data_IF_693899330258
#
_entry.id   IF_693899330258
#
_cell.length_a   1.000
_cell.length_b   1.000
_cell.length_c   1.000
_cell.angle_alpha   90.00
_cell.angle_beta   90.00
_cell.angle_gamma   90.00
#
_symmetry.space_group_name_H-M   'P 1'
#
loop_
_entity.id
_entity.type
_entity.pdbx_description
1 polymer ?
#
# COMPACT_ATOMS: atom_id res chain seq x y z
N UNK A 1 16.43 23.43 -12.22
CA UNK A 1 15.98 22.22 -11.20
C UNK A 1 14.46 21.95 -11.48
N UNK A 2 13.61 22.99 -11.67
CA UNK A 2 12.28 22.68 -12.19
C UNK A 2 12.30 22.04 -13.50
N UNK A 3 13.04 21.92 -14.12
CA UNK A 3 13.36 20.92 -15.33
C UNK A 3 13.31 19.59 -15.32
N UNK A 4 13.85 18.92 -14.13
CA UNK A 4 13.21 17.73 -13.92
C UNK A 4 11.98 17.17 -14.08
N UNK A 5 10.80 18.09 -13.62
CA UNK A 5 9.55 17.76 -13.67
C UNK A 5 9.56 17.50 -15.24
N UNK A 6 9.84 17.61 -16.42
CA UNK A 6 9.52 17.34 -17.71
C UNK A 6 10.50 16.25 -17.82
N UNK A 7 10.30 15.61 -16.73
CA UNK A 7 11.15 13.88 -17.34
C UNK A 7 10.48 13.18 -17.54
N UNK A 8 10.54 12.01 -18.65
CA UNK A 8 9.60 11.38 -18.98
C UNK A 8 9.38 9.90 -17.97
N UNK A 9 10.25 9.72 -17.18
CA UNK A 9 9.94 8.84 -16.17
C UNK A 9 9.38 8.62 -15.10
N UNK A 10 8.73 8.52 -14.43
CA UNK A 10 7.68 8.46 -13.44
C UNK A 10 8.93 9.53 -12.25
N UNK A 11 8.59 10.42 -11.35
CA UNK A 11 8.87 10.85 -10.12
C UNK A 11 7.80 11.36 -9.29
N UNK A 12 8.92 11.80 -7.76
CA UNK A 12 8.18 12.37 -6.88
C UNK A 12 9.00 13.43 -6.54
N UNK A 13 8.23 14.58 -6.75
CA UNK A 13 9.30 15.87 -6.22
C UNK A 13 8.59 16.81 -5.57
N UNK A 14 9.44 17.45 -4.37
CA UNK A 14 8.62 18.70 -3.44
C UNK A 14 8.91 20.02 -4.26
N UNK A 15 7.98 20.93 -4.51
CA UNK A 15 8.71 22.34 -4.64
C UNK A 15 8.11 23.46 -4.09
N UNK A 16 8.75 24.55 -3.84
CA UNK A 16 8.10 25.32 -3.17
C UNK A 16 7.23 26.34 -3.78
N UNK A 17 5.77 26.70 -3.15
CA UNK A 17 4.80 27.11 -3.59
C UNK A 17 5.29 28.26 -4.59
N UNK A 18 6.10 29.45 -4.01
CA UNK A 18 6.50 30.34 -5.40
C UNK A 18 6.87 30.17 -6.52
N UNK A 19 7.23 28.81 -6.49
CA UNK A 19 7.60 28.20 -8.09
C UNK A 19 6.34 28.03 -9.10
N UNK A 20 5.26 27.23 -8.33
CA UNK A 20 4.03 27.15 -9.52
C UNK A 20 3.85 27.59 -10.24
N UNK A 21 3.86 29.33 -10.83
CA UNK A 21 3.83 29.63 -11.94
C UNK A 21 4.66 29.13 -13.04
N UNK A 22 5.89 29.29 -12.46
CA UNK A 22 7.18 28.65 -13.51
C UNK A 22 6.64 27.37 -13.48
N UNK A 23 6.37 26.51 -13.02
CA UNK A 23 6.14 25.07 -13.00
C UNK A 23 4.76 24.29 -14.14
N UNK A 24 3.91 25.77 -14.18
CA UNK A 24 2.76 25.17 -15.16
C UNK A 24 3.12 25.70 -16.69
N UNK A 25 3.96 26.98 -16.51
CA UNK A 25 4.62 27.34 -18.11
C UNK A 25 5.70 26.22 -18.70
N UNK A 26 5.63 25.38 -18.04
CA UNK A 26 7.06 23.59 -18.65
C UNK A 26 5.84 23.03 -19.21
N UNK A 27 6.37 22.80 -20.38
CA UNK A 27 5.98 21.23 -21.58
C UNK A 27 5.65 19.79 -20.34
N UNK A 28 5.12 19.94 -19.34
CA UNK A 28 5.06 18.92 -18.17
C UNK A 28 3.41 18.09 -19.14
N UNK A 29 4.22 16.63 -19.32
CA UNK A 29 2.86 16.12 -19.43
C UNK A 29 2.55 14.94 -18.33
N UNK A 30 1.24 14.37 -18.45
CA UNK A 30 0.80 13.55 -17.54
C UNK A 30 0.97 13.77 -15.90
N UNK A 31 1.09 15.11 -15.35
CA UNK A 31 1.57 15.02 -14.05
C UNK A 31 0.58 15.13 -13.11
N UNK A 32 0.57 15.03 -12.07
CA UNK A 32 -0.21 14.85 -10.71
C UNK A 32 0.23 16.05 -9.68
N UNK A 33 -0.23 17.40 -9.72
CA UNK A 33 -0.08 18.35 -8.80
C UNK A 33 -1.21 18.61 -7.69
N UNK A 34 -0.11 18.65 -6.75
CA UNK A 34 -0.75 19.06 -5.05
C UNK A 34 -0.53 19.98 -4.25
N UNK A 35 -1.06 21.20 -4.33
CA UNK A 35 -1.04 22.45 -3.34
C UNK A 35 -0.94 21.65 -2.07
N UNK A 36 -0.43 21.41 -1.13
CA UNK A 36 -0.31 21.23 0.58
C UNK A 36 -0.66 22.25 1.18
N UNK A 37 -0.70 23.44 1.11
CA UNK A 37 -0.83 24.88 1.47
C UNK A 37 -2.32 24.81 1.87
N UNK A 38 -2.70 24.20 0.25
CA UNK A 38 -4.45 24.87 0.00
C UNK A 38 -5.26 23.72 0.06
N UNK A 39 -4.62 22.56 0.57
CA UNK A 39 -5.24 21.41 0.22
C UNK A 39 -5.66 20.92 -0.97
N UNK A 40 -5.16 21.02 -1.93
CA UNK A 40 -6.29 20.65 -3.47
C UNK A 40 -5.39 20.47 -4.74
N UNK A 41 -6.19 19.23 -5.05
CA UNK A 41 -5.18 19.51 -6.48
C UNK A 41 -4.96 20.56 -7.73
N UNK A 42 -4.15 20.54 -8.24
CA UNK A 42 -3.61 21.95 -8.75
C UNK A 42 -3.90 21.31 -10.19
N UNK A 43 -3.20 20.34 -10.63
CA UNK A 43 -3.45 19.27 -12.02
C UNK A 43 -3.97 17.48 -11.40
N UNK A 44 -4.95 16.69 -12.01
CA UNK A 44 -5.57 15.97 -12.10
C UNK A 44 -5.38 15.36 -13.42
N UNK A 45 -5.03 14.23 -13.28
CA UNK A 45 -5.34 13.05 -14.67
C UNK A 45 -6.87 12.58 -14.93
N UNK A 46 -7.52 12.43 -13.58
CA UNK A 46 -9.00 11.90 -13.36
C UNK A 46 -9.07 10.65 -13.38
N UNK A 47 -8.34 9.90 -12.67
CA UNK A 47 -8.40 8.48 -12.06
C UNK A 47 -8.23 8.35 -10.82
N UNK A 48 -8.13 9.61 -9.70
CA UNK A 48 -7.43 9.63 -8.61
C UNK A 48 -8.47 8.60 -7.64
N UNK A 49 -9.67 8.92 -8.03
CA UNK A 49 -11.38 8.29 -7.06
C UNK A 49 -10.92 6.68 -7.37
N UNK A 50 -10.61 6.54 -8.34
CA UNK A 50 -11.08 4.68 -8.86
C UNK A 50 -9.84 4.37 -9.22
N UNK A 51 -8.58 4.46 -9.05
CA UNK A 51 -7.41 3.51 -9.26
C UNK A 51 -7.47 2.77 -8.12
N UNK A 52 -7.70 2.85 -7.28
CA UNK A 52 -7.76 1.49 -5.84
C UNK A 52 -8.80 0.80 -5.98
N UNK A 53 -8.67 -0.39 -5.73
CA UNK A 53 -9.27 -1.34 -5.16
C UNK A 53 -10.69 -0.71 -3.72
N UNK A 54 -12.04 -0.35 -4.50
CA UNK A 54 -12.98 0.33 -3.39
C UNK A 54 -12.95 -0.02 -2.24
N UNK A 55 -13.29 -1.25 -1.84
CA UNK A 55 -12.97 -1.85 -0.57
C UNK A 55 -12.16 -1.51 0.58
N UNK A 56 -10.48 -1.82 -0.34
CA UNK A 56 -9.67 -1.68 0.54
C UNK A 56 -9.41 -0.03 0.64
N UNK A 57 -9.50 0.69 -0.48
CA UNK A 57 -9.79 1.93 -0.53
C UNK A 57 -10.66 2.77 0.52
N UNK A 58 -11.71 1.84 0.45
CA UNK A 58 -12.60 2.69 2.10
C UNK A 58 -12.22 2.13 3.26
N UNK A 59 -11.78 1.85 3.36
CA UNK A 59 -11.12 0.52 4.71
C UNK A 59 -9.66 1.54 5.14
N UNK A 60 -9.24 2.00 4.11
CA UNK A 60 -8.00 2.73 4.12
C UNK A 60 -8.49 3.84 4.78
N UNK A 61 -9.46 5.02 4.47
CA UNK A 61 -10.09 6.36 4.59
C UNK A 61 -10.53 6.04 5.68
N UNK A 62 -11.63 5.45 6.19
CA UNK A 62 -11.89 4.91 7.36
C UNK A 62 -11.05 5.11 8.42
N UNK A 63 -9.90 4.34 8.34
CA UNK A 63 -8.55 4.54 9.34
C UNK A 63 -7.89 5.58 9.62
N UNK A 64 -7.86 6.22 8.12
CA UNK A 64 -7.71 7.92 7.99
C UNK A 64 -8.45 8.65 8.92
N UNK A 65 -9.71 8.45 8.45
CA UNK A 65 -10.82 9.71 9.13
C UNK A 65 -11.02 9.54 10.66
N UNK A 66 -11.25 7.97 11.08
CA UNK A 66 -11.54 7.49 12.64
C UNK A 66 -10.27 7.38 13.57
N UNK A 67 -9.10 7.96 12.59
CA UNK A 67 -8.06 8.06 13.55
C UNK A 67 -7.82 8.19 15.02
N UNK A 68 -8.44 9.12 15.41
CA UNK A 68 -8.47 9.75 17.06
C UNK A 68 -9.21 9.09 17.53
N UNK A 69 -10.29 8.42 17.47
CA UNK A 69 -11.53 7.35 17.82
C UNK A 69 -10.46 6.17 17.89
N UNK A 70 -9.77 5.04 17.27
CA UNK A 70 -9.35 4.26 16.93
C UNK A 70 -8.06 4.56 18.29
N UNK A 71 -7.03 5.37 18.30
CA UNK A 71 -5.97 5.86 19.29
C UNK A 71 -6.51 5.68 20.63
N UNK A 72 -7.74 6.45 20.56
CA UNK A 72 -7.97 6.80 22.03
C UNK A 72 -9.11 5.25 23.22
N UNK A 73 -9.66 4.31 22.12
CA UNK A 73 -9.88 2.92 22.00
C UNK A 73 -9.11 2.18 22.51
N UNK A 74 -7.51 2.22 21.88
CA UNK A 74 -6.18 2.02 22.30
C UNK A 74 -5.46 1.67 23.70
N UNK A 75 -5.90 3.25 24.41
CA UNK A 75 -5.27 3.59 25.27
C UNK A 75 -6.33 3.28 26.17
N UNK A 76 -7.53 3.40 26.19
CA UNK A 76 -8.75 2.94 27.01
C UNK A 76 -8.58 1.92 27.65
N UNK A 77 -8.26 0.61 27.04
CA UNK A 77 -8.04 -0.85 27.19
C UNK A 77 -6.60 -1.41 27.83
N UNK A 78 -6.03 -0.88 29.04
CA UNK A 78 -5.76 -0.79 30.36
C UNK A 78 -4.17 -1.84 29.78
N UNK A 79 -4.04 -2.06 28.93
CA UNK A 79 -2.75 -2.65 28.36
C UNK A 79 -1.37 -2.02 28.50
N UNK A 80 -0.69 -2.07 29.66
CA UNK A 80 0.93 -1.87 29.34
C UNK A 80 1.52 -1.78 28.79
N UNK A 81 1.52 -1.55 27.08
CA UNK A 81 2.09 -1.56 26.16
C UNK A 81 2.09 0.18 25.84
N UNK A 82 3.53 0.21 25.07
CA UNK A 82 3.18 2.17 24.44
C UNK A 82 2.25 2.08 23.68
N UNK A 83 1.62 3.53 24.27
CA UNK A 83 0.72 4.18 23.55
C UNK A 83 1.11 4.76 22.06
N UNK A 84 -0.17 3.84 21.18
CA UNK A 84 -0.28 3.46 20.19
C UNK A 84 0.25 4.95 19.21
N UNK A 85 1.03 5.40 18.55
CA UNK A 85 1.06 6.78 17.97
C UNK A 85 0.42 6.97 16.42
N UNK A 86 -0.03 8.23 16.29
CA UNK A 86 -0.70 8.74 14.52
C UNK A 86 0.46 8.08 14.08
N UNK A 87 1.86 8.25 13.68
CA UNK A 87 2.70 7.82 12.78
C UNK A 87 2.53 6.38 12.46
N UNK A 88 2.57 5.06 14.39
CA UNK A 88 2.60 4.01 13.65
C UNK A 88 1.15 3.20 13.26
N UNK A 89 0.05 3.86 13.84
CA UNK A 89 -1.35 3.68 13.34
C UNK A 89 -1.42 4.07 11.59
N UNK A 90 -1.11 5.15 11.05
CA UNK A 90 -1.33 5.25 9.47
C UNK A 90 -0.36 4.58 8.44
N UNK A 91 1.20 4.14 9.19
CA UNK A 91 1.87 3.32 8.90
C UNK A 91 1.48 2.03 8.70
N UNK A 92 0.55 1.31 9.59
CA UNK A 92 -0.35 0.13 9.90
C UNK A 92 -1.29 0.12 8.72
N UNK A 93 -2.09 0.87 8.84
CA UNK A 93 -3.04 1.19 7.86
C UNK A 93 -2.67 0.88 6.40
N UNK A 94 -1.53 1.75 6.21
CA UNK A 94 -0.84 1.01 4.58
C UNK A 94 -0.30 0.13 4.35
N UNK A 95 -0.01 -0.78 5.47
CA UNK A 95 1.52 -2.21 5.50
C UNK A 95 0.14 -2.95 5.53
N UNK A 96 -1.44 -2.78 5.81
CA UNK A 96 -2.34 -3.81 6.15
C UNK A 96 -2.82 -3.80 4.61
N UNK A 97 -3.08 -2.51 4.02
CA UNK A 97 -3.40 -2.34 3.07
C UNK A 97 -2.53 -3.06 1.85
N UNK A 98 -1.27 -3.01 1.59
CA UNK A 98 -0.65 -3.96 0.79
C UNK A 98 -0.76 -5.50 1.04
N UNK A 99 -0.78 -6.08 2.73
CA UNK A 99 -0.40 -7.56 3.39
C UNK A 99 -2.21 -8.19 2.32
N UNK A 100 -2.97 -7.17 2.70
CA UNK A 100 -4.48 -7.28 1.38
C UNK A 100 -3.89 -7.69 0.15
N UNK A 101 -3.47 -7.17 -0.27
CA UNK A 101 -3.34 -6.64 -1.79
C UNK A 101 -2.43 -7.83 -2.18
N UNK A 102 -1.16 -8.04 -1.71
CA UNK A 102 -0.43 -8.68 -2.46
C UNK A 102 0.12 -9.48 -1.17
N UNK A 103 -0.25 -9.66 -0.01
CA UNK A 103 0.49 -10.83 0.47
C UNK A 103 0.42 -11.81 0.39
N UNK A 104 -0.38 -12.90 -0.61
CA UNK A 104 -0.22 -13.84 -0.57
C UNK A 104 0.63 -14.65 -1.92
N UNK A 105 1.49 -13.59 -2.22
CA UNK A 105 2.51 -13.72 -3.56
C UNK A 105 3.70 -14.66 -3.29
N UNK A 106 3.64 -14.94 -1.85
CA UNK A 106 4.63 -16.40 -1.60
C UNK A 106 4.23 -17.36 -1.73
N UNK A 107 2.79 -17.85 -1.94
CA UNK A 107 2.18 -18.91 -2.38
C UNK A 107 2.40 -19.32 -3.71
N UNK A 108 2.93 -17.83 -4.47
CA UNK A 108 2.70 -18.03 -6.22
C UNK A 108 4.10 -17.54 -6.47
N UNK A 109 5.11 -17.72 -5.86
CA UNK A 109 6.69 -18.09 -5.66
C UNK A 109 7.01 -19.18 -6.43
N UNK A 110 7.38 -19.91 -7.31
CA UNK A 110 7.67 -21.37 -7.98
C UNK A 110 9.48 -21.29 -7.78
N UNK A 111 9.98 -22.39 -7.32
CA UNK A 111 11.50 -22.33 -7.75
C UNK A 111 11.77 -23.01 -9.25
N UNK A 112 12.24 -22.59 -9.96
CA UNK A 112 12.83 -22.71 -11.37
C UNK A 112 14.11 -23.80 -11.50
N UNK A 113 14.36 -24.48 -12.46
CA UNK A 113 14.80 -25.30 -12.60
C UNK A 113 16.51 -25.28 -12.30
N UNK A 114 16.85 -23.50 -12.69
CA UNK A 114 18.15 -23.40 -12.25
C UNK A 114 17.84 -22.37 -10.95
N UNK A 115 17.50 -23.24 -9.85
CA UNK A 115 17.16 -22.85 -8.41
C UNK A 115 17.12 -21.58 -8.28
N UNK A 116 16.62 -20.44 -8.85
CA UNK A 116 15.77 -19.17 -9.15
C UNK A 116 14.59 -19.27 -8.49
N UNK A 117 13.86 -18.56 -7.80
CA UNK A 117 12.66 -18.36 -7.51
C UNK A 117 11.62 -17.29 -8.43
N UNK A 118 10.73 -17.83 -8.73
CA UNK A 118 10.38 -16.99 -9.69
C UNK A 118 8.58 -16.56 -9.21
N UNK A 119 8.21 -15.64 -9.57
CA UNK A 119 6.63 -15.09 -9.18
C UNK A 119 5.83 -15.68 -10.23
N UNK A 120 5.08 -16.84 -9.88
CA UNK A 120 3.35 -16.86 -10.74
C UNK A 120 2.25 -16.00 -11.05
N UNK A 121 2.90 -14.78 -12.05
CA UNK A 121 2.02 -13.56 -12.17
C UNK A 121 0.67 -13.77 -12.63
N UNK A 122 0.13 -14.62 -13.63
CA UNK A 122 -1.26 -14.80 -14.10
C UNK A 122 -1.84 -15.87 -12.51
N UNK A 123 -1.14 -16.61 -12.51
CA UNK A 123 -1.50 -17.52 -10.70
C UNK A 123 -1.95 -16.50 -9.51
N UNK A 124 -1.20 -15.42 -9.24
CA UNK A 124 -0.94 -14.84 -8.02
C UNK A 124 -2.06 -13.61 -8.64
N UNK A 125 -2.36 -13.06 -9.50
CA UNK A 125 -3.46 -12.39 -10.01
C UNK A 125 -4.66 -12.89 -9.69
N UNK A 126 -4.99 -14.12 -10.66
CA UNK A 126 -6.33 -14.87 -10.45
C UNK A 126 -6.60 -15.49 -9.39
N UNK A 127 -5.60 -15.63 -8.19
CA UNK A 127 -5.84 -16.35 -7.17
C UNK A 127 -6.84 -15.06 -6.03
N UNK A 128 -6.50 -13.92 -6.40
CA UNK A 128 -6.88 -12.95 -5.17
C UNK A 128 -8.55 -12.77 -5.39
N UNK A 129 -9.27 -13.22 -4.36
CA UNK A 129 -10.66 -13.32 -4.61
C UNK A 129 -11.28 -11.92 -4.92
N UNK A 130 -11.39 -10.67 -4.58
CA UNK A 130 -12.20 -9.64 -5.28
C UNK A 130 -11.71 -8.94 -6.87
N UNK A 131 -11.96 -9.33 -7.25
CA UNK A 131 -12.37 -8.65 -8.95
C UNK A 131 -11.95 -7.35 -9.40
N UNK A 132 -11.87 -6.69 -8.27
CA UNK A 132 -11.29 -4.83 -8.08
C UNK A 132 -9.75 -5.21 -7.90
N UNK A 133 -9.96 -5.98 -6.76
CA UNK A 133 -7.99 -5.81 -7.15
C UNK A 133 -7.34 -6.47 -7.93
N UNK A 134 -8.01 -7.86 -8.27
CA UNK A 134 -7.59 -8.47 -10.39
C UNK A 134 -7.17 -7.26 -10.77
N UNK A 135 -8.05 -6.79 -11.19
CA UNK A 135 -7.77 -5.27 -12.09
C UNK A 135 -7.01 -4.40 -11.50
N UNK A 136 -6.81 -3.89 -10.37
CA UNK A 136 -5.89 -3.75 -9.81
C UNK A 136 -4.36 -3.74 -10.26
N UNK A 137 -4.02 -5.44 -9.72
CA UNK A 137 -3.18 -6.36 -9.56
C UNK A 137 -2.92 -6.21 -11.53
N UNK A 138 -3.64 -5.94 -12.23
CA UNK A 138 -3.34 -6.35 -13.77
C UNK A 138 -2.23 -5.01 -14.05
N UNK A 139 -2.19 -3.64 -13.74
CA UNK A 139 -1.47 -2.40 -14.02
C UNK A 139 -1.05 -2.28 -12.96
N UNK A 140 -0.83 -2.48 -11.54
CA UNK A 140 0.34 -2.84 -10.34
C UNK A 140 1.15 -3.33 -10.73
N UNK A 141 1.22 -4.82 -11.43
CA UNK A 141 2.35 -5.74 -11.54
C UNK A 141 3.37 -4.83 -12.74
N UNK A 142 2.89 -4.20 -13.19
CA UNK A 142 3.71 -3.70 -14.11
C UNK A 142 4.58 -2.31 -13.79
N UNK A 143 4.69 -1.93 -12.88
CA UNK A 143 5.17 -1.31 -12.19
C UNK A 143 6.65 -1.31 -11.64
N UNK A 144 7.58 -0.03 -11.69
CA UNK A 144 9.00 -0.77 -11.15
C UNK A 144 8.66 -1.31 -9.70
N UNK A 145 8.02 -0.55 -9.31
CA UNK A 145 7.86 -0.44 -8.15
C UNK A 145 7.73 -1.91 -7.02
N UNK A 146 6.49 -2.44 -8.08
CA UNK A 146 6.29 -4.24 -8.10
C UNK A 146 6.93 -5.26 -8.24
N UNK A 147 8.22 -4.60 -9.53
CA UNK A 147 9.07 -5.02 -10.03
C UNK A 147 10.39 -5.40 -9.12
N UNK A 148 10.57 -4.16 -8.38
CA UNK A 148 11.85 -4.32 -7.39
C UNK A 148 11.21 -4.73 -5.94
N UNK A 149 9.89 -4.58 -5.83
CA UNK A 149 9.42 -6.05 -4.40
C UNK A 149 9.83 -7.36 -4.76
N UNK A 150 9.16 -7.88 -6.00
CA UNK A 150 9.35 -9.09 -6.31
C UNK A 150 10.72 -9.57 -6.53
N UNK A 151 11.88 -8.64 -7.13
CA UNK A 151 13.16 -8.99 -7.53
C UNK A 151 13.98 -9.38 -6.12
N UNK A 152 13.72 -8.63 -5.17
CA UNK A 152 14.06 -8.40 -3.44
C UNK A 152 14.04 -10.31 -2.89
N UNK A 153 12.59 -10.66 -3.08
CA UNK A 153 12.13 -11.83 -2.66
C UNK A 153 12.96 -12.85 -3.72
N UNK A 154 13.18 -12.83 -4.30
CA UNK A 154 13.72 -14.03 -5.60
C UNK A 154 15.45 -13.54 -5.19
N UNK A 155 15.97 -12.81 -4.78
CA UNK A 155 17.49 -12.51 -4.14
C UNK A 155 17.62 -12.84 -2.47
N UNK A 156 16.36 -13.68 -1.87
CA UNK A 156 16.63 -13.34 -0.49
C UNK A 156 16.79 -14.80 0.10
N UNK A 157 18.05 -15.13 -0.18
CA UNK A 157 18.73 -16.20 0.44
C UNK A 157 19.02 -16.58 1.70
N UNK A 158 18.31 -15.91 2.82
CA UNK A 158 18.14 -16.27 3.96
C UNK A 158 16.66 -15.85 4.63
N UNK A 159 16.24 -16.01 5.74
CA UNK A 159 15.17 -16.30 6.40
C UNK A 159 14.53 -14.90 7.54
N UNK A 160 15.43 -13.95 7.39
CA UNK A 160 15.44 -13.01 7.93
C UNK A 160 13.65 -12.15 7.13
N UNK A 161 12.38 -12.14 7.92
CA UNK A 161 11.59 -11.70 7.59
C UNK A 161 11.77 -10.14 8.28
N UNK A 162 11.25 -8.94 7.14
CA UNK A 162 10.88 -7.86 7.50
C UNK A 162 9.92 -8.02 7.96
N UNK A 163 9.30 -6.31 8.26
CA UNK A 163 7.94 -6.06 8.63
C UNK A 163 6.69 -6.78 7.68
N UNK A 164 6.72 -6.32 6.90
CA UNK A 164 5.75 -6.79 5.91
C UNK A 164 5.54 -8.09 6.30
N UNK A 165 6.86 -9.24 6.05
CA UNK A 165 6.57 -10.62 6.00
C UNK A 165 6.08 -10.95 7.30
N UNK A 166 6.42 -10.41 8.40
CA UNK A 166 5.68 -10.82 9.45
C UNK A 166 4.56 -10.41 9.83
N UNK A 167 4.01 -9.46 9.18
CA UNK A 167 2.11 -9.11 8.93
C UNK A 167 1.55 -9.61 8.13
N UNK A 168 2.38 -10.17 6.92
CA UNK A 168 1.68 -11.55 6.01
C UNK A 168 1.61 -12.65 6.86
N UNK A 169 2.64 -12.85 7.95
CA UNK A 169 2.51 -14.43 8.82
C UNK A 169 0.87 -14.22 9.35
N UNK A 170 1.18 -13.25 9.94
CA UNK A 170 -0.11 -12.71 10.91
C UNK A 170 -1.59 -12.88 10.25
N UNK A 171 -1.56 -12.26 9.36
CA UNK A 171 -2.54 -12.59 8.60
C UNK A 171 -3.12 -13.43 7.36
N UNK A 172 -2.69 -14.39 7.39
CA UNK A 172 -2.59 -15.64 7.04
C UNK A 172 -3.20 -16.69 8.52
N UNK A 173 -2.56 -16.58 9.52
CA UNK A 173 -2.71 -17.13 10.62
C UNK A 173 -4.44 -16.67 11.43
N UNK A 174 -4.98 -15.37 10.93
CA UNK A 174 -5.80 -15.33 11.16
C UNK A 174 -6.80 -14.85 10.26
N UNK A 175 -6.76 -15.92 9.29
CA UNK A 175 -7.56 -16.39 8.23
C UNK A 175 -7.76 -17.81 8.05
N UNK A 176 -8.68 -18.31 8.68
CA UNK A 176 -8.96 -20.01 8.42
C UNK A 176 -9.76 -19.98 7.63
N UNK A 177 -10.36 -19.32 7.00
CA UNK A 177 -11.70 -19.30 6.37
C UNK A 177 -11.40 -18.05 4.97
N UNK A 178 -11.91 -18.49 3.61
CA UNK A 178 -11.70 -17.54 2.50
C UNK A 178 -13.25 -16.77 2.39
N UNK A 179 -13.10 -15.54 3.59
CA UNK A 179 -14.18 -14.95 3.58
C UNK A 179 -13.52 -13.27 2.63
N UNK A 180 -14.68 -12.49 2.08
CA UNK A 180 -14.64 -11.27 0.76
C UNK A 180 -13.63 -10.53 1.92
N UNK A 181 -13.29 -10.10 1.66
CA UNK A 181 -12.19 -8.90 2.19
C UNK A 181 -13.44 -7.87 1.58
N UNK A 182 -13.35 -7.04 3.28
CA UNK A 182 -14.09 -6.23 3.63
C UNK A 182 -13.80 -4.92 4.76
N UNK A 183 -14.47 -4.25 4.60
CA UNK A 183 -13.86 -2.98 6.05
C UNK A 183 -13.57 -3.29 7.52
N UNK A 184 -14.71 -4.43 8.04
CA UNK A 184 -14.66 -5.17 9.01
C UNK A 184 -13.67 -6.02 9.55
N UNK A 185 -13.28 -6.89 8.59
CA UNK A 185 -12.11 -7.59 8.45
C UNK A 185 -10.63 -6.92 8.94
N UNK A 186 -10.50 -5.81 7.86
CA UNK A 186 -9.27 -5.01 8.08
C UNK A 186 -9.10 -4.46 9.35
N UNK A 187 -10.58 -3.64 10.04
CA UNK A 187 -10.25 -2.97 10.92
C UNK A 187 -10.09 -3.66 12.39
N UNK A 188 -10.59 -4.87 12.38
CA UNK A 188 -9.90 -6.38 13.37
C UNK A 188 -8.65 -6.46 13.20
N UNK A 189 -8.23 -6.47 12.28
CA UNK A 189 -6.73 -7.23 11.85
C UNK A 189 -5.98 -5.99 12.34
N UNK A 190 -6.22 -4.51 11.72
CA UNK A 190 -5.83 -3.49 12.33
C UNK A 190 -5.31 -3.50 14.37
N UNK A 191 -6.69 -3.35 15.24
CA UNK A 191 -6.83 -3.36 16.44
C UNK A 191 -5.78 -4.47 16.81
N UNK A 192 -5.71 -5.78 16.65
CA UNK A 192 -4.70 -6.55 16.87
C UNK A 192 -3.30 -6.37 16.66
N UNK A 193 -3.04 -5.59 15.93
CA UNK A 193 -1.71 -5.70 15.17
C UNK A 193 -1.46 -4.23 15.89
N UNK A 194 -1.97 -3.20 16.42
CA UNK A 194 -1.89 -2.30 17.77
C UNK A 194 -1.50 -2.76 18.90
N UNK A 195 -2.37 -3.88 19.47
CA UNK A 195 -2.28 -4.48 20.37
C UNK A 195 -0.79 -4.82 20.75
N UNK A 196 -0.52 -5.75 19.71
CA UNK A 196 0.77 -6.67 20.01
C UNK A 196 1.95 -5.91 19.71
N UNK A 197 2.39 -5.23 20.64
CA UNK A 197 4.28 -5.24 20.57
C UNK A 197 4.89 -5.32 21.89
#
# INVERSE_FOLDING_TARGET
MLDVSCSPTPFLIGVLAPCLPQLLELPIEEVLIVDLCADKFVVQLGDEDCILPSKLQAALQQILEEREDILNQVDGDGSEGQQADLSSLVSEGFVRFFVELVGHYGLHMVESSNGSRELQRDSFRKSHPSRGVRQFLQLFMDTQMFAGFIQDKELAKGGARGLFEVRVAEYLDSCPEPEPSGVNKFLKGLGKLLQVK
#
